data_IF_278309074589
#
_entry.id   IF_278309074589
#
_cell.length_a   1.000
_cell.length_b   1.000
_cell.length_c   1.000
_cell.angle_alpha   90.00
_cell.angle_beta   90.00
_cell.angle_gamma   90.00
#
_symmetry.space_group_name_H-M   'P 1'
#
loop_
_entity.id
_entity.type
_entity.pdbx_description
1 polymer ?
#
# COMPACT_ATOMS: atom_id res chain seq x y z
N UNK A 1 6.91 4.00 -5.32
CA UNK A 1 5.90 2.95 -5.00
C UNK A 1 5.07 1.95 -5.42
N UNK A 2 5.82 0.58 -5.73
CA UNK A 2 5.17 -0.41 -6.40
C UNK A 2 3.69 -0.63 -5.75
N UNK A 3 2.64 -0.39 -6.49
CA UNK A 3 1.48 -0.95 -6.29
C UNK A 3 1.94 -2.28 -6.98
N UNK A 4 1.31 -3.38 -6.42
CA UNK A 4 1.32 -4.85 -6.98
C UNK A 4 -0.19 -5.63 -7.17
N UNK A 5 0.03 -5.89 -8.55
CA UNK A 5 -0.87 -6.75 -8.67
C UNK A 5 -1.12 -7.93 -8.64
N UNK A 6 -2.22 -8.32 -7.74
CA UNK A 6 -2.64 -10.01 -7.43
C UNK A 6 -3.04 -10.81 -8.59
N UNK A 7 -1.69 -11.50 -9.57
CA UNK A 7 -2.16 -12.15 -10.60
C UNK A 7 -3.64 -13.46 -10.52
N UNK A 8 -3.55 -13.50 -9.21
CA UNK A 8 -4.65 -14.86 -8.63
C UNK A 8 -5.69 -14.31 -8.86
N UNK A 9 -5.77 -13.11 -8.02
CA UNK A 9 -7.25 -12.73 -8.00
C UNK A 9 -7.68 -10.98 -8.82
N UNK A 10 -6.83 -10.52 -9.81
CA UNK A 10 -6.52 -9.92 -10.60
C UNK A 10 -6.55 -8.54 -9.82
N UNK A 11 -6.57 -8.33 -8.67
CA UNK A 11 -6.91 -7.03 -8.01
C UNK A 11 -5.44 -6.32 -7.69
N UNK A 12 -5.39 -5.18 -7.01
CA UNK A 12 -4.69 -4.78 -6.85
C UNK A 12 -3.85 -3.96 -5.22
N UNK A 13 -2.99 -4.27 -4.74
CA UNK A 13 -2.90 -3.96 -3.19
C UNK A 13 -1.41 -2.81 -3.37
N UNK A 14 -1.42 -2.52 -2.11
CA UNK A 14 -0.07 -1.56 -1.55
C UNK A 14 0.17 -1.73 -0.58
N UNK A 15 1.44 -2.12 -0.28
CA UNK A 15 2.13 -2.46 0.91
C UNK A 15 3.33 -1.25 1.03
N UNK A 16 3.55 -0.62 2.14
CA UNK A 16 4.58 0.02 2.41
C UNK A 16 5.12 -0.12 4.04
N UNK A 17 6.03 0.41 4.29
CA UNK A 17 6.75 0.33 5.52
C UNK A 17 7.17 1.91 6.14
N UNK A 18 6.43 2.00 7.22
CA UNK A 18 6.98 3.59 8.00
C UNK A 18 7.28 3.50 9.02
N UNK A 19 8.47 3.80 9.58
CA UNK A 19 8.98 4.18 10.87
C UNK A 19 8.17 5.39 11.63
N UNK A 20 7.82 4.58 12.71
CA UNK A 20 6.87 5.51 13.54
C UNK A 20 7.89 6.05 14.56
N UNK A 21 7.55 7.52 15.31
CA UNK A 21 8.69 8.62 15.78
C UNK A 21 9.17 7.85 16.80
N UNK A 22 8.95 6.30 17.54
CA UNK A 22 9.54 5.43 18.48
C UNK A 22 10.91 4.67 17.64
N UNK A 23 10.91 5.11 16.64
CA UNK A 23 12.11 3.84 15.32
C UNK A 23 11.63 2.70 15.49
N UNK A 24 10.18 2.33 15.13
CA UNK A 24 9.73 0.86 15.30
C UNK A 24 9.21 1.24 13.69
N UNK A 25 9.53 0.18 12.89
CA UNK A 25 9.16 -0.24 11.94
C UNK A 25 8.31 -1.09 11.71
N UNK A 26 6.86 -0.23 11.25
CA UNK A 26 5.61 -0.54 10.98
C UNK A 26 5.45 -1.30 9.79
N UNK A 27 4.38 -2.13 9.21
CA UNK A 27 4.12 -2.46 7.75
C UNK A 27 2.71 -1.97 7.87
N UNK A 28 2.73 -1.42 6.63
CA UNK A 28 1.38 -0.73 6.27
C UNK A 28 0.81 -1.48 4.72
N UNK A 29 -0.28 -2.21 5.19
CA UNK A 29 -0.48 -3.02 3.57
C UNK A 29 -2.21 -2.77 3.45
N UNK A 30 -2.69 -2.67 2.52
CA UNK A 30 -4.12 -2.92 2.07
C UNK A 30 -4.10 -3.67 0.64
N UNK A 31 -5.22 -4.40 0.54
CA UNK A 31 -5.64 -5.36 -0.42
C UNK A 31 -6.84 -4.88 -1.10
N UNK A 32 -7.24 -5.27 -2.29
CA UNK A 32 -8.46 -5.30 -2.82
C UNK A 32 -9.37 -4.30 -3.56
N UNK A 33 -7.70 -3.34 -3.70
CA UNK A 33 -8.56 -2.35 -4.76
C UNK A 33 -8.65 -2.60 -6.16
N UNK A 34 -9.59 -1.99 -7.04
CA UNK A 34 -9.80 -2.54 -8.35
C UNK A 34 -9.13 -2.20 -9.03
N UNK A 35 -8.21 -0.76 -8.77
CA UNK A 35 -7.24 0.20 -9.55
C UNK A 35 -5.99 -0.15 -9.55
N UNK A 36 -5.00 0.03 -9.80
CA UNK A 36 -3.66 0.48 -9.73
C UNK A 36 -3.91 2.27 -9.11
N UNK A 37 -4.77 2.81 -9.71
CA UNK A 37 -4.83 4.32 -8.84
C UNK A 37 -5.32 4.19 -7.68
N UNK A 38 -6.11 3.81 -7.42
CA UNK A 38 -6.72 3.43 -5.37
C UNK A 38 -5.82 3.25 -4.41
N UNK A 39 -4.80 2.17 -5.27
CA UNK A 39 -3.59 1.64 -4.45
C UNK A 39 -2.30 2.76 -4.80
N UNK A 40 -2.61 3.69 -5.43
CA UNK A 40 -1.29 4.44 -5.29
C UNK A 40 -1.76 5.45 -4.55
N UNK A 41 -3.29 5.93 -4.74
CA UNK A 41 -3.65 6.84 -3.55
C UNK A 41 -3.70 6.63 -1.99
N UNK A 42 -3.66 5.54 -1.74
CA UNK A 42 -3.67 4.74 -0.45
C UNK A 42 -2.10 5.01 0.69
N UNK A 43 -1.73 5.25 -0.44
CA UNK A 43 -0.22 5.81 -0.02
C UNK A 43 -0.29 7.33 -0.09
N UNK A 44 -0.69 7.78 -0.51
CA UNK A 44 -0.55 9.34 -0.89
C UNK A 44 -1.19 10.36 0.37
N UNK A 45 -2.72 9.18 0.01
CA UNK A 45 -3.40 9.69 1.35
C UNK A 45 -2.99 9.54 3.19
N UNK A 46 -2.13 8.31 2.92
CA UNK A 46 -1.23 7.80 4.56
C UNK A 46 -0.18 8.83 4.97
N UNK A 47 0.36 10.25 4.28
CA UNK A 47 0.97 10.98 4.70
C UNK A 47 2.23 10.63 5.42
N UNK A 48 3.40 10.27 4.20
CA UNK A 48 4.47 10.12 4.34
C UNK A 48 5.06 11.33 3.35
#
# INVERSE_FOLDING_TARGET
MPAYKDEKTGKWFAKFYYTNWQGIKKQKWKRGFATKKEALGFERDSGV
#
